data_IF_141174885158
#
_entry.id   IF_141174885158
#
_cell.length_a   1.000
_cell.length_b   1.000
_cell.length_c   1.000
_cell.angle_alpha   90.00
_cell.angle_beta   90.00
_cell.angle_gamma   90.00
#
_symmetry.space_group_name_H-M   'P 1'
#
loop_
_entity.id
_entity.type
_entity.pdbx_description
1 polymer ?
#
# COMPACT_ATOMS: atom_id res chain seq x y z
N UNK A 1 30.74 36.52 34.91
CA UNK A 1 31.34 35.91 33.92
C UNK A 1 31.19 34.48 33.64
N UNK A 2 30.50 33.45 34.27
CA UNK A 2 30.68 32.29 34.27
C UNK A 2 29.24 31.38 34.37
N UNK A 3 28.36 31.79 34.54
CA UNK A 3 26.90 31.89 35.08
C UNK A 3 26.19 31.54 33.58
N UNK A 4 26.49 32.51 32.65
CA UNK A 4 25.69 32.91 31.61
C UNK A 4 26.32 31.83 30.39
N UNK A 5 27.48 31.19 30.47
CA UNK A 5 27.94 29.94 29.81
C UNK A 5 27.40 29.13 30.35
N UNK A 6 27.52 28.80 30.81
CA UNK A 6 26.44 27.52 31.56
C UNK A 6 24.69 27.62 31.24
N UNK A 7 24.66 28.57 31.39
CA UNK A 7 23.10 28.94 31.03
C UNK A 7 22.92 28.61 29.66
N UNK A 8 23.55 29.02 28.82
CA UNK A 8 23.70 28.16 27.01
C UNK A 8 23.83 27.36 27.18
N UNK A 9 24.81 26.51 28.00
CA UNK A 9 25.61 24.80 27.60
C UNK A 9 23.75 24.07 27.92
N UNK A 10 23.35 24.69 28.84
CA UNK A 10 21.92 24.03 29.55
C UNK A 10 20.71 23.87 28.67
N UNK A 11 20.33 25.08 27.88
CA UNK A 11 19.53 25.44 26.87
C UNK A 11 20.16 24.75 25.74
N UNK A 12 21.27 24.46 25.05
CA UNK A 12 22.11 23.70 23.98
C UNK A 12 21.27 22.50 23.98
N UNK A 13 21.29 22.05 25.50
CA UNK A 13 21.09 20.24 25.50
C UNK A 13 19.83 19.93 25.58
N UNK A 14 18.65 20.89 26.34
CA UNK A 14 17.36 20.44 25.54
C UNK A 14 16.72 20.82 24.69
N UNK A 15 17.61 21.84 23.74
CA UNK A 15 17.38 22.02 22.31
C UNK A 15 17.71 20.68 21.52
N UNK A 16 19.26 20.00 21.64
CA UNK A 16 19.19 18.76 21.28
C UNK A 16 18.60 17.75 21.18
N UNK A 17 18.77 17.66 22.63
CA UNK A 17 17.10 16.19 23.12
C UNK A 17 16.26 16.88 22.71
N UNK A 18 15.29 17.75 22.28
CA UNK A 18 14.25 17.37 21.75
C UNK A 18 14.56 17.24 19.92
N UNK A 19 15.28 17.96 19.64
CA UNK A 19 15.57 17.54 17.95
C UNK A 19 15.70 16.11 18.00
N UNK A 20 16.48 15.36 18.85
CA UNK A 20 16.62 13.65 18.80
C UNK A 20 15.24 13.23 19.10
N UNK A 21 14.61 13.51 19.92
CA UNK A 21 12.93 13.22 20.58
C UNK A 21 12.30 13.62 18.79
N UNK A 22 12.28 14.52 17.97
CA UNK A 22 11.45 14.50 17.40
C UNK A 22 11.82 13.80 16.20
N UNK A 23 13.11 13.52 15.84
CA UNK A 23 13.65 12.72 14.50
C UNK A 23 13.29 10.93 14.53
N UNK A 24 13.02 10.61 16.57
CA UNK A 24 12.25 9.57 16.78
C UNK A 24 10.96 9.35 16.53
N UNK A 25 10.27 10.19 16.73
CA UNK A 25 8.81 10.36 16.23
C UNK A 25 8.77 10.65 14.99
N UNK A 26 9.45 11.41 14.25
CA UNK A 26 9.24 11.57 12.78
C UNK A 26 9.89 10.48 11.83
N UNK A 27 10.53 9.45 12.62
CA UNK A 27 10.75 8.11 11.85
C UNK A 27 9.54 6.98 11.95
N UNK A 28 9.16 7.12 13.17
CA UNK A 28 7.90 6.43 13.37
C UNK A 28 6.94 6.10 12.47
N UNK A 29 5.89 7.32 12.05
CA UNK A 29 5.26 7.47 11.00
C UNK A 29 5.54 7.23 9.73
N UNK A 30 7.05 7.55 9.01
CA UNK A 30 7.35 6.79 7.55
C UNK A 30 7.19 5.39 8.04
N UNK A 31 7.33 4.68 8.30
CA UNK A 31 7.35 3.20 8.38
C UNK A 31 5.68 2.68 8.32
N UNK A 32 4.64 3.27 8.53
CA UNK A 32 3.26 2.80 8.56
C UNK A 32 2.28 3.37 7.45
N UNK A 33 3.30 4.08 6.41
CA UNK A 33 1.86 4.38 5.17
C UNK A 33 2.64 3.15 3.99
N UNK A 34 2.58 1.92 4.81
CA UNK A 34 2.35 0.53 3.98
C UNK A 34 0.91 0.61 3.55
N UNK A 35 0.66 1.48 2.10
CA UNK A 35 -0.58 1.31 1.78
C UNK A 35 -1.12 0.04 1.68
N UNK A 36 -2.12 -0.27 2.34
CA UNK A 36 -3.01 -1.55 2.70
C UNK A 36 -3.59 -1.94 1.23
N UNK A 37 -3.54 -1.67 0.14
CA UNK A 37 -4.46 -1.52 -0.94
C UNK A 37 -4.19 -2.96 -1.82
N UNK A 38 -3.15 -3.74 -1.21
CA UNK A 38 -3.29 -5.56 -1.82
C UNK A 38 -4.26 -6.01 -1.51
N UNK A 39 -4.75 -6.48 -2.04
CA UNK A 39 -6.64 -7.79 -1.53
C UNK A 39 -5.49 -9.06 -1.05
N UNK A 40 -5.91 -9.54 -0.48
CA UNK A 40 -5.61 -11.13 -0.16
C UNK A 40 -6.01 -11.67 -1.89
N UNK A 41 -5.00 -13.21 -1.96
CA UNK A 41 -5.25 -13.91 -2.65
C UNK A 41 -5.56 -15.31 -2.75
N UNK A 42 -6.59 -15.63 -3.53
CA UNK A 42 -7.46 -17.49 -3.21
C UNK A 42 -6.48 -18.10 -4.52
N UNK A 43 -6.10 -19.08 -4.30
CA UNK A 43 -6.08 -20.44 -5.54
C UNK A 43 -7.24 -20.59 -6.48
N UNK A 44 -7.78 -20.37 -7.33
CA UNK A 44 -8.55 -20.82 -7.83
C UNK A 44 -9.28 -21.91 -8.20
N UNK A 45 -8.56 -23.30 -7.55
CA UNK A 45 -8.48 -24.14 -7.78
C UNK A 45 -9.54 -24.32 -6.22
N UNK A 46 -9.18 -24.02 -4.97
CA UNK A 46 -9.04 -23.85 -3.90
C UNK A 46 -10.97 -23.69 -3.23
N UNK A 47 -11.18 -22.70 -4.46
CA UNK A 47 -12.62 -22.43 -4.56
C UNK A 47 -13.37 -22.91 -5.71
N UNK A 48 -12.66 -23.86 -6.27
CA UNK A 48 -13.50 -24.58 -7.14
C UNK A 48 -14.06 -24.15 -8.47
N UNK A 49 -13.31 -22.80 -9.16
CA UNK A 49 -12.21 -22.70 -10.35
C UNK A 49 -11.36 -23.18 -10.98
N UNK A 50 -11.63 -23.17 -12.68
CA UNK A 50 -10.55 -23.63 -13.23
C UNK A 50 -9.91 -23.14 -13.94
N UNK A 51 -8.39 -22.87 -13.70
CA UNK A 51 -7.18 -21.81 -14.22
C UNK A 51 -7.30 -22.07 -15.77
N UNK A 52 -7.99 -23.30 -16.34
CA UNK A 52 -8.20 -23.38 -17.45
C UNK A 52 -9.47 -22.65 -18.21
N UNK A 53 -10.80 -22.51 -17.72
CA UNK A 53 -11.38 -21.96 -18.16
C UNK A 53 -10.95 -20.46 -17.83
N UNK A 54 -10.40 -19.89 -16.65
CA UNK A 54 -9.95 -18.73 -16.09
C UNK A 54 -9.07 -17.57 -17.07
N UNK A 55 -8.19 -19.02 -17.92
CA UNK A 55 -7.78 -18.41 -19.12
C UNK A 55 -8.60 -17.64 -20.14
N UNK A 56 -9.35 -19.08 -20.48
CA UNK A 56 -10.20 -18.52 -21.60
C UNK A 56 -11.23 -17.46 -21.59
N UNK A 57 -11.58 -17.36 -20.24
CA UNK A 57 -12.25 -16.07 -19.96
C UNK A 57 -11.29 -14.46 -20.22
N UNK A 58 -9.94 -15.06 -19.57
CA UNK A 58 -8.95 -13.60 -19.87
C UNK A 58 -8.56 -13.52 -21.80
N UNK A 59 -8.83 -14.74 -22.26
CA UNK A 59 -8.56 -14.25 -24.29
C UNK A 59 -10.35 -13.85 -24.20
N UNK A 60 -11.25 -13.99 -23.97
CA UNK A 60 -12.23 -13.28 -24.05
C UNK A 60 -12.15 -12.13 -23.87
N UNK A 61 -11.81 -11.49 -22.37
CA UNK A 61 -11.91 -10.08 -22.12
C UNK A 61 -10.98 -8.94 -23.10
N UNK A 62 -9.78 -10.00 -23.46
CA UNK A 62 -9.00 -9.03 -24.71
C UNK A 62 -9.71 -8.92 -25.94
N UNK A 63 -10.42 -10.38 -26.36
CA UNK A 63 -11.16 -9.82 -27.15
C UNK A 63 -12.06 -9.07 -27.87
N UNK A 64 -13.09 -8.59 -26.41
CA UNK A 64 -13.85 -7.53 -26.41
C UNK A 64 -13.30 -6.12 -26.11
N UNK A 65 -11.81 -5.94 -26.02
CA UNK A 65 -11.18 -5.01 -25.77
C UNK A 65 -11.01 -4.31 -23.90
N UNK A 66 -11.71 -5.50 -23.05
CA UNK A 66 -11.80 -5.11 -21.86
C UNK A 66 -10.87 -4.43 -21.51
N UNK A 67 -10.92 -3.35 -20.47
CA UNK A 67 -9.83 -2.57 -20.07
C UNK A 67 -9.03 -3.56 -18.86
N UNK A 68 -9.73 -4.11 -18.05
CA UNK A 68 -9.20 -4.88 -16.37
C UNK A 68 -10.63 -5.38 -15.98
N UNK A 69 -10.37 -6.73 -15.48
CA UNK A 69 -11.30 -7.68 -15.15
C UNK A 69 -10.50 -8.26 -13.41
N UNK A 70 -11.44 -7.80 -12.41
CA UNK A 70 -11.02 -8.55 -11.15
C UNK A 70 -12.10 -9.50 -10.60
N UNK A 71 -12.09 -10.55 -10.19
CA UNK A 71 -13.15 -11.20 -9.76
C UNK A 71 -12.70 -11.88 -8.43
N UNK A 72 -13.94 -11.50 -7.47
CA UNK A 72 -13.46 -11.73 -5.61
C UNK A 72 -14.34 -12.87 -5.43
N UNK A 73 -13.61 -13.70 -4.38
CA UNK A 73 -14.54 -14.53 -3.67
C UNK A 73 -14.18 -14.65 -1.80
N UNK A 74 -15.57 -14.15 -1.42
CA UNK A 74 -15.20 -13.80 -0.06
C UNK A 74 -13.84 -12.85 0.37
N UNK A 75 -14.12 -11.46 -0.37
CA UNK A 75 -13.06 -10.88 -0.47
C UNK A 75 -11.29 -10.59 -1.07
N UNK A 76 -11.54 -12.10 -1.28
CA UNK A 76 -9.80 -12.42 -1.69
C UNK A 76 -10.08 -12.80 -3.72
N UNK A 77 -8.99 -12.25 -4.05
CA UNK A 77 -9.00 -11.86 -5.45
C UNK A 77 -8.49 -13.55 -6.02
N UNK A 78 -9.14 -13.89 -6.62
CA UNK A 78 -9.02 -15.32 -7.60
C UNK A 78 -8.64 -14.87 -9.08
N UNK A 79 -9.22 -14.22 -9.45
CA UNK A 79 -8.72 -13.98 -11.10
C UNK A 79 -9.13 -12.33 -11.47
N UNK A 80 -7.68 -12.35 -12.24
CA UNK A 80 -7.20 -10.24 -12.76
C UNK A 80 -6.86 -10.87 -14.08
N UNK A 81 -7.51 -9.84 -14.84
CA UNK A 81 -6.60 -9.28 -15.82
C UNK A 81 -6.71 -7.76 -16.45
N UNK A 82 -5.80 -7.37 -17.47
CA UNK A 82 -5.55 -5.83 -17.69
C UNK A 82 -5.12 -4.90 -16.68
N UNK A 83 -5.24 -3.90 -17.10
CA UNK A 83 -4.54 -2.83 -15.65
C UNK A 83 -5.66 -2.27 -14.11
N UNK A 84 -5.20 -3.78 -13.70
CA UNK A 84 -6.13 -3.43 -12.52
C UNK A 84 -5.65 -2.47 -11.00
N UNK A 85 -4.92 -2.18 -11.46
CA UNK A 85 -4.17 -0.81 -10.67
C UNK A 85 -4.52 0.39 -11.27
N UNK A 86 -4.91 0.58 -12.21
CA UNK A 86 -5.09 1.86 -12.98
C UNK A 86 -6.42 2.23 -12.56
N UNK A 87 -6.41 3.88 -12.63
CA UNK A 87 -7.53 4.57 -11.91
C UNK A 87 -8.32 5.10 -13.42
N UNK A 88 -9.38 4.33 -13.95
CA UNK A 88 -10.38 4.34 -15.13
C UNK A 88 -11.16 5.67 -14.91
N UNK A 89 -11.66 6.36 -15.64
CA UNK A 89 -12.64 7.05 -15.75
C UNK A 89 -13.85 6.51 -16.41
N UNK A 90 -14.64 6.15 -15.44
CA UNK A 90 -16.07 5.77 -15.55
C UNK A 90 -16.99 6.77 -15.69
N UNK A 91 -17.91 6.38 -16.46
CA UNK A 91 -19.05 7.33 -16.61
C UNK A 91 -20.18 6.28 -16.69
N UNK A 92 -21.00 6.82 -16.11
CA UNK A 92 -23.07 5.92 -16.45
C UNK A 92 -23.67 6.06 -17.82
#
# INVERSE_FOLDING_TARGET
MKSKRYLFKIIGLFVMTAIILIMVTCFGCAVFCNEINELEHVVPEEIGWSSVKLEEAKSYAEQIGSAAIMALYEGKVFFSCGKISQKYLIHS
#
